data_IF_139446705701
#
_entry.id   IF_139446705701
#
_cell.length_a   1.000
_cell.length_b   1.000
_cell.length_c   1.000
_cell.angle_alpha   90.00
_cell.angle_beta   90.00
_cell.angle_gamma   90.00
#
_symmetry.space_group_name_H-M   'P 1'
#
loop_
_entity.id
_entity.type
_entity.pdbx_description
1 polymer ?
#
# COMPACT_ATOMS: atom_id res chain seq x y z
N UNK A 1 32.67 15.59 3.09
CA UNK A 1 30.80 15.32 2.46
C UNK A 1 30.90 13.80 3.04
N UNK A 2 29.60 14.40 3.85
CA UNK A 2 29.31 13.19 4.50
C UNK A 2 27.85 12.85 3.62
N UNK A 3 28.07 11.29 3.43
CA UNK A 3 27.03 10.38 2.66
C UNK A 3 25.77 10.25 3.46
N UNK A 4 25.00 10.99 3.23
CA UNK A 4 23.88 10.13 3.36
C UNK A 4 23.63 9.01 3.70
N UNK A 5 23.59 8.14 4.56
CA UNK A 5 23.56 6.89 3.94
C UNK A 5 21.49 6.87 5.03
N UNK A 6 20.87 6.94 3.37
CA UNK A 6 19.73 6.57 3.23
C UNK A 6 19.37 5.15 4.30
N UNK A 7 18.45 5.14 5.56
CA UNK A 7 18.13 4.03 5.79
C UNK A 7 17.44 3.21 4.86
N UNK A 8 18.30 1.90 4.93
CA UNK A 8 17.63 0.74 3.40
C UNK A 8 17.46 0.03 4.45
N UNK A 9 16.17 -0.06 5.69
CA UNK A 9 15.23 -0.68 5.79
C UNK A 9 14.14 -0.46 5.48
N UNK A 10 13.10 -1.70 5.55
CA UNK A 10 12.18 -1.99 4.50
C UNK A 10 11.29 -1.33 4.61
N UNK A 11 11.02 -0.65 6.51
CA UNK A 11 10.14 0.55 6.75
C UNK A 11 10.35 1.74 5.89
N UNK A 12 10.92 2.07 5.30
CA UNK A 12 11.43 3.31 5.08
C UNK A 12 11.11 3.06 3.68
N UNK A 13 10.95 2.42 2.81
CA UNK A 13 9.86 1.94 1.48
C UNK A 13 8.72 1.91 1.79
N UNK A 14 7.81 1.61 2.93
CA UNK A 14 6.53 1.59 3.38
C UNK A 14 6.15 3.14 3.47
N UNK A 15 6.75 3.96 4.57
CA UNK A 15 6.78 5.50 5.21
C UNK A 15 7.08 6.18 3.55
N UNK A 16 7.88 6.14 2.95
CA UNK A 16 7.71 6.38 1.47
C UNK A 16 6.31 6.86 1.10
N UNK A 17 6.02 5.23 0.54
CA UNK A 17 4.70 5.01 -0.09
C UNK A 17 3.61 5.21 0.42
N UNK A 18 3.36 5.66 2.11
CA UNK A 18 1.98 6.50 2.39
C UNK A 18 2.34 7.91 2.68
N UNK A 19 3.78 8.45 2.89
CA UNK A 19 3.56 10.36 2.17
C UNK A 19 3.61 10.71 0.83
N UNK A 20 3.57 9.77 -0.25
CA UNK A 20 3.45 10.15 -1.05
C UNK A 20 1.97 9.74 -1.53
N UNK A 21 1.00 8.79 -0.84
CA UNK A 21 -0.31 8.58 -1.40
C UNK A 21 -0.93 9.72 -0.35
N UNK A 22 -0.34 10.20 0.82
CA UNK A 22 -1.30 11.71 1.32
C UNK A 22 -0.98 13.21 0.17
N UNK A 23 0.57 13.07 -0.22
CA UNK A 23 0.29 13.71 -0.90
C UNK A 23 -0.71 14.04 -2.69
N UNK A 24 -0.58 12.49 -3.33
CA UNK A 24 -1.64 12.66 -4.41
C UNK A 24 -3.11 12.60 -3.89
N UNK A 25 -3.36 12.40 -2.82
CA UNK A 25 -4.66 12.46 -1.85
C UNK A 25 -5.18 13.96 -2.33
N UNK A 26 -4.31 14.80 -1.29
CA UNK A 26 -4.57 16.24 -1.42
C UNK A 26 -4.24 16.80 -2.67
N UNK A 27 -3.46 16.15 -3.94
CA UNK A 27 -3.81 16.83 -4.93
C UNK A 27 -5.09 16.75 -5.26
N UNK A 28 -5.60 15.23 -5.07
CA UNK A 28 -6.91 15.13 -5.28
C UNK A 28 -8.30 16.15 -5.05
N UNK A 29 -8.28 15.97 -3.99
CA UNK A 29 -9.02 17.10 -3.29
C UNK A 29 -9.25 18.52 -3.75
N UNK A 30 -7.72 18.92 -4.07
CA UNK A 30 -7.71 20.29 -4.39
C UNK A 30 -7.99 20.19 -6.00
N UNK A 31 -8.33 19.01 -7.08
CA UNK A 31 -8.88 19.11 -8.33
C UNK A 31 -10.42 18.70 -7.96
N UNK A 32 -11.11 18.25 -7.03
CA UNK A 32 -12.37 18.18 -6.96
C UNK A 32 -13.11 19.27 -6.90
N UNK A 33 -12.07 20.58 -6.01
CA UNK A 33 -12.91 21.49 -5.57
C UNK A 33 -12.68 22.51 -6.91
N UNK A 34 -11.66 22.51 -8.24
CA UNK A 34 -11.10 23.25 -8.90
C UNK A 34 -12.21 22.90 -10.22
N UNK A 35 -12.12 24.54 -10.79
CA UNK A 35 -12.98 24.29 -11.89
C UNK A 35 -11.72 24.54 -13.42
N UNK A 36 -10.97 23.33 -13.16
CA UNK A 36 -9.98 23.43 -13.95
C UNK A 36 -10.41 22.73 -15.66
N UNK A 37 -9.96 23.69 -16.57
CA UNK A 37 -10.10 22.92 -17.76
C UNK A 37 -9.94 21.83 -18.33
N UNK A 38 -8.76 21.13 -17.70
CA UNK A 38 -8.38 19.46 -17.65
C UNK A 38 -8.53 18.61 -16.53
N UNK A 39 -10.20 19.11 -15.64
CA UNK A 39 -10.22 18.85 -14.41
C UNK A 39 -10.33 16.67 -14.57
N UNK A 40 -11.57 16.28 -15.28
CA UNK A 40 -11.43 15.04 -15.40
C UNK A 40 -9.97 14.64 -15.37
N UNK A 41 -8.81 14.80 -16.24
CA UNK A 41 -7.44 14.09 -16.78
C UNK A 41 -7.05 14.37 -15.53
N UNK A 42 -6.96 15.61 -15.00
CA UNK A 42 -6.63 15.65 -13.70
C UNK A 42 -6.79 14.72 -12.57
N UNK A 43 -8.49 14.61 -12.31
CA UNK A 43 -8.85 13.81 -11.32
C UNK A 43 -8.31 12.48 -11.58
N UNK A 44 -8.42 11.73 -12.69
CA UNK A 44 -8.35 10.38 -12.83
C UNK A 44 -6.59 10.16 -12.55
N UNK A 45 -5.76 11.17 -12.81
CA UNK A 45 -4.26 10.75 -12.57
C UNK A 45 -3.78 10.68 -10.94
N UNK A 46 -4.77 11.80 -10.21
CA UNK A 46 -4.36 11.84 -8.92
C UNK A 46 -5.10 10.36 -7.93
N UNK A 47 -6.48 9.75 -8.84
CA UNK A 47 -6.64 8.64 -8.56
C UNK A 47 -5.59 7.53 -8.20
N UNK A 48 -5.30 7.59 -9.95
CA UNK A 48 -4.17 6.38 -10.33
C UNK A 48 -2.96 6.35 -9.55
N UNK A 49 -2.58 7.87 -9.21
CA UNK A 49 -1.31 8.20 -8.11
C UNK A 49 -1.77 7.75 -7.06
N UNK A 50 -2.35 7.90 -6.05
CA UNK A 50 -2.84 7.34 -5.00
C UNK A 50 -3.05 6.26 -4.85
N UNK A 51 -4.09 5.49 -5.64
CA UNK A 51 -3.84 4.08 -5.53
C UNK A 51 -2.33 3.29 -5.80
N UNK A 52 -1.67 3.81 -6.58
CA UNK A 52 -0.54 3.37 -6.69
C UNK A 52 0.31 3.52 -5.63
N UNK A 53 0.33 4.44 -4.83
CA UNK A 53 1.04 4.91 -4.06
C UNK A 53 0.53 4.10 -2.81
N UNK A 54 -0.68 3.86 -2.28
CA UNK A 54 -1.51 3.12 -1.56
C UNK A 54 -0.93 1.30 -1.52
N UNK A 55 -1.04 1.26 -2.77
CA UNK A 55 -0.75 -0.33 -3.26
C UNK A 55 0.52 -0.64 -2.79
N UNK A 56 1.24 0.14 -3.19
CA UNK A 56 3.01 -0.22 -2.87
C UNK A 56 2.97 0.07 -1.52
N UNK A 57 2.68 1.06 -0.37
CA UNK A 57 2.59 0.94 0.73
C UNK A 57 1.82 -0.61 1.49
N UNK A 58 0.79 -0.81 1.41
CA UNK A 58 0.60 -2.35 1.53
C UNK A 58 1.14 -3.05 1.42
N UNK A 59 2.21 -3.28 -0.12
CA UNK A 59 3.24 -4.28 0.01
C UNK A 59 4.46 -4.29 0.54
N UNK A 60 4.73 -2.70 1.08
CA UNK A 60 5.80 -2.58 1.85
C UNK A 60 5.66 -2.76 3.06
N UNK A 61 4.44 -3.13 3.75
CA UNK A 61 3.93 -3.00 5.18
C UNK A 61 4.11 -4.62 5.09
N UNK A 62 3.47 -5.51 3.79
CA UNK A 62 3.46 -6.84 3.94
C UNK A 62 5.10 -7.29 3.92
N UNK A 63 5.99 -7.03 3.59
CA UNK A 63 7.26 -7.38 3.13
C UNK A 63 7.65 -6.69 5.18
N UNK A 64 7.08 -5.72 5.28
CA UNK A 64 8.00 -5.68 6.79
C UNK A 64 7.59 -7.05 7.44
N UNK A 65 6.36 -6.83 7.45
CA UNK A 65 5.57 -8.23 8.81
C UNK A 65 6.08 -9.89 8.34
N UNK A 66 6.16 -10.01 6.99
CA UNK A 66 6.76 -10.89 6.49
C UNK A 66 8.28 -11.37 6.64
N UNK A 67 9.17 -10.13 6.66
CA UNK A 67 10.39 -10.32 7.12
C UNK A 67 10.76 -10.55 8.41
N UNK A 68 10.34 -9.90 9.63
CA UNK A 68 10.06 -9.96 10.69
C UNK A 68 9.88 -11.33 11.29
N UNK A 69 8.68 -12.01 10.79
CA UNK A 69 8.69 -13.34 11.14
C UNK A 69 9.78 -14.02 10.03
N UNK A 70 9.95 -13.83 9.22
CA UNK A 70 11.08 -14.52 8.23
C UNK A 70 10.06 -15.80 7.10
N UNK A 71 9.02 -15.06 6.58
CA UNK A 71 8.50 -15.80 6.14
C UNK A 71 9.31 -16.06 4.54
N UNK A 72 9.12 -17.29 3.93
CA UNK A 72 9.17 -17.36 2.58
C UNK A 72 8.77 -16.49 1.51
N UNK A 73 8.06 -16.29 1.50
CA UNK A 73 6.98 -15.29 0.67
C UNK A 73 7.50 -13.59 1.12
N UNK A 74 8.36 -13.49 1.81
CA UNK A 74 9.20 -12.12 1.93
C UNK A 74 9.09 -11.14 0.59
N UNK A 75 9.97 -12.13 -0.43
CA UNK A 75 10.13 -11.44 -1.54
C UNK A 75 9.13 -11.18 -2.60
N UNK A 76 7.78 -11.26 -2.48
CA UNK A 76 6.24 -11.19 -3.05
C UNK A 76 6.72 -10.14 -4.15
N UNK A 77 6.16 -10.08 -5.36
CA UNK A 77 6.01 -9.17 -6.02
C UNK A 77 4.61 -8.26 -5.75
N UNK A 78 3.25 -9.13 -5.41
CA UNK A 78 2.19 -8.80 -5.00
C UNK A 78 1.88 -9.14 -3.76
N UNK A 79 0.74 -8.37 -3.15
CA UNK A 79 0.34 -8.18 -2.17
C UNK A 79 -0.52 -9.43 -1.35
N UNK A 80 -1.51 -9.81 -2.29
CA UNK A 80 -2.41 -10.33 -2.34
C UNK A 80 -1.76 -12.14 -2.24
N UNK A 81 -0.43 -12.06 -2.96
CA UNK A 81 0.27 -13.58 -2.51
C UNK A 81 0.30 -13.82 -0.98
N UNK A 82 0.26 -12.48 0.18
CA UNK A 82 0.72 -12.75 1.68
C UNK A 82 -0.59 -12.64 1.96
N UNK A 83 -1.93 -11.84 1.60
CA UNK A 83 -3.31 -12.50 2.29
C UNK A 83 -3.78 -13.22 1.86
N UNK A 84 -3.13 -14.47 2.33
CA UNK A 84 -4.07 -15.62 2.00
C UNK A 84 -4.59 -16.60 2.85
N UNK A 85 -5.34 -17.15 2.75
CA UNK A 85 -5.56 -18.17 4.31
C UNK A 85 -4.27 -19.07 4.80
N UNK A 86 -3.78 -19.57 3.91
CA UNK A 86 -2.97 -20.31 3.53
C UNK A 86 -1.37 -20.22 4.80
N UNK A 87 -1.28 -18.60 4.81
CA UNK A 87 -0.32 -17.84 5.23
C UNK A 87 -0.68 -18.00 6.48
N UNK A 88 -1.74 -17.41 7.09
CA UNK A 88 -2.72 -17.50 8.39
C UNK A 88 -2.13 -18.78 9.26
N UNK A 89 -2.51 -19.98 8.32
CA UNK A 89 -2.78 -21.43 8.65
C UNK A 89 -1.40 -22.16 9.37
N UNK A 90 0.05 -20.80 8.70
CA UNK A 90 0.71 -21.77 8.72
C UNK A 90 1.60 -21.07 10.04
N UNK A 91 1.43 -19.68 10.64
CA UNK A 91 2.16 -19.03 11.61
C UNK A 91 0.99 -18.29 12.08
N UNK A 92 0.84 -18.21 13.53
CA UNK A 92 -0.26 -17.64 13.60
C UNK A 92 0.44 -15.84 13.82
N UNK A 93 0.30 -14.91 12.97
CA UNK A 93 0.84 -13.81 12.77
C UNK A 93 -0.54 -12.89 12.92
N UNK A 94 -0.80 -12.09 14.26
CA UNK A 94 -2.13 -11.01 14.32
C UNK A 94 -1.94 -10.05 13.05
N UNK A 95 -1.18 -9.34 13.08
CA UNK A 95 -0.95 -8.35 12.20
C UNK A 95 -1.36 -8.55 10.66
N UNK A 96 -1.04 -10.11 10.39
CA UNK A 96 -0.95 -10.16 9.19
C UNK A 96 -2.42 -11.15 8.79
N UNK A 97 -3.05 -11.42 9.94
CA UNK A 97 -4.46 -11.96 9.79
C UNK A 97 -5.72 -10.77 9.89
N UNK A 98 -5.37 -9.45 10.67
CA UNK A 98 -6.06 -8.51 10.52
C UNK A 98 -6.16 -8.20 9.25
N UNK A 99 -4.44 -8.14 8.10
CA UNK A 99 -4.69 -7.74 7.32
C UNK A 99 -5.50 -8.89 5.92
N UNK A 100 -5.60 -9.99 6.31
CA UNK A 100 -5.86 -11.42 5.48
C UNK A 100 -7.94 -10.42 5.64
N UNK A 101 -8.38 -10.78 6.84
CA UNK A 101 -9.62 -10.28 7.62
C UNK A 101 -10.28 -9.26 6.47
N UNK A 102 -9.46 -7.76 6.28
CA UNK A 102 -9.92 -6.70 5.47
C UNK A 102 -9.98 -6.93 4.30
N UNK A 103 -8.97 -7.44 3.38
CA UNK A 103 -8.88 -7.76 2.40
C UNK A 103 -9.97 -8.83 1.67
N UNK A 104 -10.05 -10.20 2.64
CA UNK A 104 -11.61 -10.62 2.20
C UNK A 104 -13.24 -10.17 2.71
N UNK A 105 -13.60 -8.99 3.29
CA UNK A 105 -14.24 -8.54 3.46
C UNK A 105 -14.59 -7.48 2.53
N UNK A 106 -15.21 -7.39 1.52
CA UNK A 106 -15.69 -6.89 0.21
C UNK A 106 -15.91 -5.40 0.68
N UNK A 107 -16.43 -5.24 1.80
CA UNK A 107 -16.83 -3.62 2.00
C UNK A 107 -15.84 -2.86 2.58
N UNK A 108 -14.69 -3.92 3.08
CA UNK A 108 -13.49 -2.54 3.41
C UNK A 108 -12.57 -1.76 2.53
N UNK A 109 -11.83 -1.13 3.24
CA UNK A 109 -11.11 -0.15 2.28
C UNK A 109 -9.61 -0.80 1.50
N UNK A 110 -9.31 -2.09 2.19
CA UNK A 110 -8.44 -2.71 1.57
C UNK A 110 -8.39 -3.75 0.48
N UNK A 111 -10.06 -4.68 0.53
CA UNK A 111 -10.84 -4.96 -0.54
C UNK A 111 -10.68 -3.87 -1.82
N UNK A 112 -11.34 -3.07 -1.54
CA UNK A 112 -11.80 -1.99 -2.31
C UNK A 112 -10.72 -1.41 -3.08
N UNK A 113 -9.08 -1.21 -2.52
CA UNK A 113 -8.06 -0.79 -3.17
C UNK A 113 -7.64 -1.76 -4.06
N UNK A 114 -7.27 -3.46 -3.17
CA UNK A 114 -6.83 -4.52 -4.30
C UNK A 114 -8.05 -4.77 -5.35
N UNK A 115 -9.13 -4.37 -5.48
CA UNK A 115 -10.04 -4.50 -6.31
C UNK A 115 -9.57 -3.61 -7.54
N UNK A 116 -8.95 -2.28 -7.26
CA UNK A 116 -9.36 -0.75 -8.01
C UNK A 116 -7.53 -0.96 -8.95
N UNK A 117 -6.38 -1.19 -8.33
CA UNK A 117 -5.15 -1.82 -8.87
C UNK A 117 -5.17 -3.16 -9.87
#
# INVERSE_FOLDING_TARGET
MESFVMAHELYTRTNQKIYFAGLALEALGRAEKGQAVNSPALLQAERESALFHLYGALLGLCHEIAGFYRLPQAGTRRAEELLTQEVLDAIAIPEMAELVELAHNRQTWLAQLLAAY
#
